data_IF_381981772259
#
_entry.id   IF_381981772259
#
_cell.length_a   1.000
_cell.length_b   1.000
_cell.length_c   1.000
_cell.angle_alpha   90.00
_cell.angle_beta   90.00
_cell.angle_gamma   90.00
#
_symmetry.space_group_name_H-M   'P 1'
#
loop_
_entity.id
_entity.type
_entity.pdbx_description
1 polymer ?
#
# COMPACT_ATOMS: atom_id res chain seq x y z
N UNK A 1 34.30 -33.08 -21.76
CA UNK A 1 33.63 -31.63 -21.93
C UNK A 1 32.42 -31.94 -20.89
N UNK A 2 32.93 -31.29 -19.36
CA UNK A 2 31.82 -31.45 -18.52
C UNK A 2 31.99 -29.83 -18.23
N UNK A 3 32.54 -29.27 -18.44
CA UNK A 3 32.27 -27.30 -18.30
C UNK A 3 30.89 -26.55 -18.30
N UNK A 4 30.47 -26.94 -19.52
CA UNK A 4 29.94 -25.71 -20.09
C UNK A 4 28.09 -26.30 -19.41
N UNK A 5 27.73 -27.60 -18.62
CA UNK A 5 27.13 -27.76 -18.40
C UNK A 5 26.42 -27.20 -17.28
N UNK A 6 28.08 -26.93 -16.55
CA UNK A 6 27.78 -26.42 -15.31
C UNK A 6 27.92 -24.70 -14.96
N UNK A 7 28.16 -23.98 -16.24
CA UNK A 7 27.64 -22.35 -16.07
C UNK A 7 26.42 -22.61 -16.58
N UNK A 8 25.83 -23.15 -17.19
CA UNK A 8 24.82 -22.77 -17.38
C UNK A 8 23.62 -23.03 -15.92
N UNK A 9 23.77 -23.97 -15.43
CA UNK A 9 23.11 -24.41 -14.11
C UNK A 9 23.21 -23.24 -13.12
N UNK A 10 24.18 -22.40 -13.22
CA UNK A 10 24.64 -21.85 -12.16
C UNK A 10 24.07 -20.23 -12.82
N UNK A 11 23.86 -19.73 -14.18
CA UNK A 11 22.98 -18.97 -14.44
C UNK A 11 21.98 -18.97 -14.16
N UNK A 12 20.92 -20.09 -14.24
CA UNK A 12 19.70 -20.24 -13.79
C UNK A 12 19.31 -20.40 -12.24
N UNK A 13 20.65 -20.62 -11.22
CA UNK A 13 19.97 -20.20 -10.24
C UNK A 13 20.12 -18.53 -9.83
N UNK A 14 21.45 -18.36 -9.99
CA UNK A 14 21.13 -16.66 -9.71
C UNK A 14 19.83 -15.92 -10.72
N UNK A 15 19.34 -16.08 -11.62
CA UNK A 15 18.13 -15.45 -12.19
C UNK A 15 17.35 -15.79 -11.21
N UNK A 16 17.19 -16.89 -10.88
CA UNK A 16 15.80 -17.97 -10.00
C UNK A 16 15.85 -16.94 -8.54
N UNK A 17 17.06 -16.57 -7.72
CA UNK A 17 16.72 -15.67 -6.61
C UNK A 17 16.87 -14.13 -6.67
N UNK A 18 17.27 -13.76 -8.06
CA UNK A 18 17.06 -12.45 -8.52
C UNK A 18 15.48 -12.19 -8.32
N UNK A 19 15.20 -13.36 -9.28
CA UNK A 19 13.24 -13.16 -9.41
C UNK A 19 13.06 -13.22 -8.20
N UNK A 20 12.93 -13.56 -6.76
CA UNK A 20 12.12 -13.86 -5.82
C UNK A 20 12.53 -12.98 -4.61
N UNK A 21 13.36 -11.89 -4.87
CA UNK A 21 13.26 -10.55 -4.22
C UNK A 21 12.92 -9.72 -4.71
N UNK A 22 12.19 -9.58 -5.70
CA UNK A 22 11.29 -8.61 -6.20
C UNK A 22 9.93 -8.23 -6.12
N UNK A 23 9.32 -8.94 -5.37
CA UNK A 23 7.69 -9.51 -4.42
C UNK A 23 7.64 -9.14 -3.62
N UNK A 24 8.79 -9.13 -2.61
CA UNK A 24 8.38 -8.31 -1.37
C UNK A 24 7.91 -6.68 -1.55
N UNK A 25 6.65 -6.43 -1.50
CA UNK A 25 6.07 -5.30 -1.00
C UNK A 25 6.49 -4.41 0.23
N UNK A 26 7.24 -3.39 -0.46
CA UNK A 26 8.09 -2.79 0.65
C UNK A 26 7.25 -2.72 1.94
N UNK A 27 7.79 -3.58 3.03
CA UNK A 27 7.65 -3.04 4.80
C UNK A 27 7.62 -1.39 4.85
N UNK A 28 6.62 -0.64 4.59
CA UNK A 28 6.17 0.72 4.80
C UNK A 28 5.53 1.05 5.84
N UNK A 29 5.00 2.59 6.02
CA UNK A 29 4.64 3.09 7.08
C UNK A 29 3.07 3.52 6.25
N UNK A 30 2.06 3.68 7.12
CA UNK A 30 0.71 3.87 6.63
C UNK A 30 0.28 5.04 7.89
N UNK A 31 -0.69 5.99 7.59
CA UNK A 31 -1.38 6.74 8.74
C UNK A 31 -3.12 6.04 8.67
N UNK A 32 -3.55 5.34 10.26
CA UNK A 32 -4.38 4.60 10.44
C UNK A 32 -5.11 5.61 11.35
N UNK A 33 -6.29 6.11 10.85
CA UNK A 33 -6.97 7.09 11.54
C UNK A 33 -8.32 6.72 11.01
N UNK A 34 -9.33 7.60 11.26
CA UNK A 34 -10.80 7.97 10.73
C UNK A 34 -11.28 9.53 10.71
N UNK A 35 -12.16 10.22 9.90
CA UNK A 35 -12.53 11.55 9.86
C UNK A 35 -13.49 11.77 11.17
N UNK A 36 -13.49 11.36 12.17
CA UNK A 36 -14.48 11.62 13.53
C UNK A 36 -13.10 12.03 14.20
N UNK A 37 -11.49 11.29 14.59
CA UNK A 37 -10.73 12.34 14.78
C UNK A 37 -10.26 13.51 13.91
N UNK A 38 -10.08 14.66 15.02
CA UNK A 38 -9.93 16.23 14.02
C UNK A 38 -8.20 16.30 12.93
N UNK A 39 -7.88 15.52 13.60
CA UNK A 39 -6.07 14.73 13.22
C UNK A 39 -6.15 14.15 12.19
N UNK A 40 -7.26 13.66 11.39
CA UNK A 40 -7.55 12.96 10.28
C UNK A 40 -8.79 12.96 9.44
N UNK A 41 -8.88 14.44 9.16
CA UNK A 41 -10.36 15.07 8.22
C UNK A 41 -9.64 15.07 6.91
N UNK A 42 -10.38 14.98 5.85
CA UNK A 42 -10.32 14.94 4.45
C UNK A 42 -8.79 15.71 4.08
N UNK A 43 -8.65 17.13 4.52
CA UNK A 43 -7.63 18.13 4.55
C UNK A 43 -7.00 18.28 5.47
N UNK A 44 -6.08 17.42 5.87
CA UNK A 44 -5.56 17.91 7.34
C UNK A 44 -4.11 18.08 6.98
N UNK A 45 -3.22 18.99 7.65
CA UNK A 45 -1.88 19.23 7.78
C UNK A 45 -0.97 17.83 8.09
N UNK A 46 -0.15 17.08 7.27
CA UNK A 46 0.56 16.05 7.37
C UNK A 46 1.34 15.99 8.91
N UNK A 47 1.41 17.34 9.42
CA UNK A 47 1.92 17.47 10.92
C UNK A 47 0.53 16.55 11.78
N UNK A 48 -0.05 16.85 11.46
CA UNK A 48 -1.49 16.42 12.79
C UNK A 48 -1.43 15.06 11.99
N UNK A 49 -1.74 14.14 11.38
CA UNK A 49 -0.56 12.79 11.19
C UNK A 49 -0.22 12.03 11.81
N UNK A 50 1.14 12.67 12.39
CA UNK A 50 2.14 12.51 12.34
C UNK A 50 2.15 11.22 13.43
N UNK A 51 0.63 11.34 14.30
CA UNK A 51 0.48 10.56 15.30
C UNK A 51 0.06 9.29 15.37
N UNK A 52 -0.63 9.37 14.16
CA UNK A 52 -1.20 7.96 13.38
C UNK A 52 -0.51 6.94 12.23
N UNK A 53 0.75 7.15 12.37
CA UNK A 53 1.38 6.35 11.88
C UNK A 53 1.71 5.04 12.73
N UNK A 54 1.33 4.02 11.31
CA UNK A 54 1.50 2.41 11.49
C UNK A 54 2.07 1.58 10.77
N UNK A 55 3.14 0.69 11.37
CA UNK A 55 3.93 -0.45 10.14
C UNK A 55 3.10 -0.96 9.87
N UNK A 56 3.29 -1.05 7.76
CA UNK A 56 2.66 -1.57 6.98
C UNK A 56 3.34 -2.51 5.92
N UNK A 57 2.63 -4.39 6.12
CA UNK A 57 3.39 -4.72 5.00
C UNK A 57 2.65 -4.91 3.77
N UNK A 58 1.68 -3.95 3.32
CA UNK A 58 0.88 -3.96 2.29
C UNK A 58 0.67 -2.71 1.81
N UNK A 59 -0.43 -2.51 1.39
CA UNK A 59 -0.51 -1.13 0.65
C UNK A 59 -1.29 -0.12 1.56
N UNK A 60 -1.20 1.18 1.29
CA UNK A 60 -1.90 2.09 1.79
C UNK A 60 -3.08 2.15 1.39
N UNK A 61 -4.17 2.38 2.11
CA UNK A 61 -5.52 2.86 1.84
C UNK A 61 -6.18 4.33 2.00
N UNK A 62 -7.07 4.80 1.79
CA UNK A 62 -7.73 5.98 1.50
C UNK A 62 -9.28 5.54 1.16
N UNK A 63 -10.35 5.35 1.74
CA UNK A 63 -11.67 4.48 2.23
C UNK A 63 -12.57 6.05 2.61
N UNK A 64 -14.03 5.70 1.81
CA UNK A 64 -15.11 6.59 2.45
C UNK A 64 -16.21 5.49 1.97
N UNK A 65 -16.71 6.03 3.68
CA UNK A 65 -18.18 4.76 3.41
C UNK A 65 -18.90 6.11 4.46
N UNK A 66 -20.26 6.74 3.83
CA UNK A 66 -20.97 7.58 4.58
C UNK A 66 -20.35 8.69 4.99
N UNK A 67 -19.54 9.23 4.09
CA UNK A 67 -19.20 10.64 4.24
C UNK A 67 -18.10 10.30 5.73
N UNK A 68 -17.35 8.99 5.81
CA UNK A 68 -16.66 8.63 6.82
C UNK A 68 -15.17 8.84 5.94
N UNK A 69 -14.34 9.73 6.50
CA UNK A 69 -13.07 9.05 5.20
C UNK A 69 -12.23 7.92 6.68
N UNK A 70 -11.77 6.75 5.82
CA UNK A 70 -10.75 6.17 6.98
C UNK A 70 -9.37 5.78 6.13
N UNK A 71 -8.02 6.05 7.28
CA UNK A 71 -6.79 5.94 6.32
C UNK A 71 -6.59 4.42 6.82
N UNK A 72 -5.70 3.60 6.14
CA UNK A 72 -4.98 2.60 6.81
C UNK A 72 -4.06 1.80 6.01
N UNK A 73 -4.06 0.15 6.17
CA UNK A 73 -3.12 -0.37 5.45
C UNK A 73 -3.93 -2.15 4.60
N UNK A 74 -3.35 -2.41 3.96
CA UNK A 74 -4.51 -3.05 3.50
C UNK A 74 -4.04 -4.50 3.37
N UNK A 75 -3.22 -5.27 4.50
CA UNK A 75 -3.51 -6.46 4.42
C UNK A 75 -4.53 -6.62 5.70
N UNK A 76 -4.75 -5.77 6.61
CA UNK A 76 -5.95 -6.15 7.30
C UNK A 76 -7.46 -6.56 6.37
N UNK A 77 -7.40 -5.89 5.31
CA UNK A 77 -8.96 -6.12 4.80
C UNK A 77 -8.76 -7.09 3.59
N UNK A 78 -7.46 -7.68 3.23
CA UNK A 78 -7.20 -8.66 2.07
C UNK A 78 -7.15 -8.29 0.15
N UNK A 79 -6.97 -7.19 0.62
CA UNK A 79 -6.79 -6.02 -0.79
C UNK A 79 -5.73 -6.38 -1.28
N UNK A 80 -4.56 -7.26 -1.01
CA UNK A 80 -3.04 -7.28 -1.49
C UNK A 80 -3.63 -7.63 -2.90
N UNK A 81 -4.20 -8.26 -3.92
CA UNK A 81 -4.51 -7.83 -5.86
C UNK A 81 -4.74 -7.07 -6.21
N UNK A 82 -5.05 -5.43 -5.69
CA UNK A 82 -5.55 -4.50 -6.41
C UNK A 82 -4.56 -4.28 -7.04
N UNK A 83 -3.78 -3.43 -8.31
CA UNK A 83 -2.95 -2.60 -8.38
C UNK A 83 -3.08 -1.47 -7.88
N UNK A 84 -2.07 -0.70 -7.78
CA UNK A 84 -2.04 0.43 -7.19
C UNK A 84 -2.98 1.56 -8.30
N UNK A 85 -3.87 1.78 -7.39
CA UNK A 85 -4.80 2.67 -7.83
C UNK A 85 -5.07 3.96 -7.23
N UNK A 86 -4.25 4.99 -7.73
CA UNK A 86 -4.83 6.63 -7.38
C UNK A 86 -6.05 6.97 -7.99
N UNK A 87 -7.01 6.31 -8.31
CA UNK A 87 -8.65 6.35 -9.25
C UNK A 87 -9.41 5.76 -8.07
N UNK A 88 -10.26 6.55 -7.44
CA UNK A 88 -11.06 5.98 -6.55
C UNK A 88 -12.14 5.09 -7.33
N UNK A 89 -11.70 3.53 -6.44
CA UNK A 89 -12.67 2.41 -7.18
C UNK A 89 -14.11 2.39 -6.47
N UNK A 90 -14.97 2.28 -6.36
CA UNK A 90 -16.08 1.94 -5.60
C UNK A 90 -16.97 0.54 -5.54
N UNK A 91 -16.49 -0.04 -3.88
CA UNK A 91 -16.68 -1.63 -3.94
C UNK A 91 -17.22 -1.36 -2.59
N UNK A 92 -18.40 -1.82 -2.19
CA UNK A 92 -19.09 -2.19 -0.97
C UNK A 92 -19.71 -1.16 -0.31
N UNK A 93 -20.47 -0.16 -1.11
CA UNK A 93 -20.91 1.20 -0.79
C UNK A 93 -19.81 1.71 -0.38
N UNK A 94 -18.71 1.82 -0.67
CA UNK A 94 -17.59 2.36 -0.33
C UNK A 94 -16.10 2.70 -1.35
N UNK A 95 -16.03 4.31 -1.21
CA UNK A 95 -15.16 4.55 -2.15
C UNK A 95 -13.74 4.48 -1.88
N UNK A 96 -12.66 3.47 -2.52
CA UNK A 96 -11.13 3.36 -2.46
C UNK A 96 -10.29 3.69 -3.20
N UNK A 97 -9.11 4.38 -2.18
CA UNK A 97 -7.73 4.72 -3.13
C UNK A 97 -6.50 3.83 -2.47
N UNK A 98 -5.74 3.13 -3.12
CA UNK A 98 -4.88 1.99 -3.08
C UNK A 98 -3.17 3.11 -3.67
N UNK A 99 -2.23 3.06 -2.51
CA UNK A 99 -1.13 3.88 -2.87
C UNK A 99 0.00 2.71 -1.96
N UNK A 100 1.30 2.56 -2.66
CA UNK A 100 2.44 1.83 -2.17
C UNK A 100 3.67 2.24 -1.70
N UNK A 101 3.71 3.54 -2.03
CA UNK A 101 4.47 4.56 -1.08
C UNK A 101 4.32 4.79 0.50
N UNK A 102 5.56 4.64 1.61
CA UNK A 102 5.28 4.87 2.38
C UNK A 102 5.20 6.61 2.75
N UNK A 103 3.70 6.14 3.38
CA UNK A 103 2.73 7.49 3.83
C UNK A 103 1.70 8.66 2.91
N UNK A 104 1.92 7.17 1.92
CA UNK A 104 1.03 8.14 0.60
C UNK A 104 0.01 8.18 0.63
N UNK A 105 -0.74 7.71 1.99
CA UNK A 105 -1.97 8.04 2.09
C UNK A 105 -2.47 9.25 2.89
N UNK A 106 -1.33 10.41 2.84
CA UNK A 106 -1.13 11.69 3.88
C UNK A 106 -2.74 12.75 2.86
N UNK A 107 -3.01 12.52 1.48
CA UNK A 107 -3.32 13.31 0.80
C UNK A 107 -4.91 12.46 0.91
N UNK A 108 -5.98 13.25 0.64
CA UNK A 108 -7.13 12.77 0.41
C UNK A 108 -7.62 13.85 -0.15
N UNK A 109 -6.97 13.49 -1.63
CA UNK A 109 -7.30 14.10 -3.14
C UNK A 109 -8.27 12.81 -4.08
N UNK A 110 -9.88 12.40 -2.60
CA UNK A 110 -10.45 11.90 -3.06
C UNK A 110 -11.58 12.49 -2.84
N UNK A 111 -12.31 13.09 -3.66
CA UNK A 111 -13.25 14.10 -3.41
C UNK A 111 -14.39 12.66 -4.04
N UNK A 112 -15.55 12.91 -2.88
CA UNK A 112 -17.00 12.43 -3.57
C UNK A 112 -17.38 12.35 -5.00
#
# INVERSE_FOLDING_TARGET
MASKNFFIVFIFLITWTCFIETTLAAAGWCYECDSRNPSCQFNVDPVALAGHKTPCNGQCYIRVKGGVMSRGCSWEYGFMTKQVSYTPTFQQEAMWVFCDTSLCNENANVSP
#
